data_IF_735763719884
#
_entry.id   IF_735763719884
#
_cell.length_a   1.000
_cell.length_b   1.000
_cell.length_c   1.000
_cell.angle_alpha   90.00
_cell.angle_beta   90.00
_cell.angle_gamma   90.00
#
_symmetry.space_group_name_H-M   'P 1'
#
loop_
_entity.id
_entity.type
_entity.pdbx_description
1 polymer ?
#
# COMPACT_ATOMS: atom_id res chain seq x y z
N UNK A 1 8.46 22.32 -7.68
CA UNK A 1 8.33 21.29 -6.13
C UNK A 1 9.62 20.06 -6.57
N UNK A 2 10.31 19.97 -5.67
CA UNK A 2 11.15 18.09 -5.41
C UNK A 2 10.02 17.50 -5.79
N UNK A 3 10.20 16.77 -6.62
CA UNK A 3 9.29 15.37 -6.53
C UNK A 3 9.80 14.42 -5.29
N UNK A 4 8.89 14.08 -4.68
CA UNK A 4 9.20 13.04 -4.14
C UNK A 4 9.69 12.16 -4.26
N UNK A 5 10.97 11.99 -3.97
CA UNK A 5 11.55 10.56 -4.48
C UNK A 5 10.73 9.32 -3.64
N UNK A 6 9.65 8.52 -5.05
CA UNK A 6 8.92 7.20 -4.69
C UNK A 6 10.05 6.74 -4.79
N UNK A 7 11.27 6.67 -5.57
CA UNK A 7 12.63 5.41 -5.16
C UNK A 7 13.17 5.26 -4.25
N UNK A 8 12.91 5.42 -3.10
CA UNK A 8 12.73 4.97 -1.72
C UNK A 8 11.97 4.79 -0.16
N UNK A 9 12.18 3.60 0.54
CA UNK A 9 13.15 2.60 0.06
C UNK A 9 13.45 1.60 -0.93
N UNK A 10 14.87 1.19 -1.73
CA UNK A 10 15.28 0.57 -2.47
C UNK A 10 15.15 -0.98 -1.42
N UNK A 11 14.73 -0.91 -0.70
CA UNK A 11 14.87 -2.45 -0.17
C UNK A 11 12.95 -2.99 -0.10
N UNK A 12 13.01 -4.22 0.30
CA UNK A 12 11.82 -4.71 0.96
C UNK A 12 11.14 -4.02 2.10
N UNK A 13 10.08 -3.22 2.10
CA UNK A 13 9.05 -3.31 3.18
C UNK A 13 8.19 -3.54 3.04
N UNK A 14 6.99 -3.66 4.81
CA UNK A 14 6.17 -4.30 4.84
C UNK A 14 5.50 -3.29 4.06
N UNK A 15 4.53 -4.04 3.10
CA UNK A 15 3.66 -3.25 1.72
C UNK A 15 1.84 -2.97 2.53
N UNK A 16 2.09 -4.42 2.99
CA UNK A 16 0.35 -4.60 3.58
C UNK A 16 0.25 -5.59 5.00
N UNK A 17 -0.18 -5.43 6.11
CA UNK A 17 -0.54 -6.21 6.93
C UNK A 17 -1.66 -5.91 7.21
N UNK A 18 -2.15 -7.18 7.78
CA UNK A 18 -3.68 -7.38 7.99
C UNK A 18 -3.36 -8.18 9.18
N UNK A 19 -4.17 -7.37 10.16
CA UNK A 19 -4.18 -8.69 11.65
C UNK A 19 -4.95 -9.28 12.00
N UNK A 20 -5.32 -10.70 12.46
CA UNK A 20 -6.90 -11.27 12.25
C UNK A 20 -6.62 -12.01 13.83
N UNK A 21 -8.05 -11.96 14.48
CA UNK A 21 -7.87 -13.31 15.42
C UNK A 21 -7.20 -14.76 15.45
N UNK A 22 -7.17 -14.97 14.12
CA UNK A 22 -5.87 -16.16 14.10
C UNK A 22 -4.61 -16.53 13.65
N UNK A 23 -4.09 -15.49 12.95
CA UNK A 23 -2.92 -15.02 12.54
C UNK A 23 -3.13 -13.58 11.67
N UNK A 24 -1.04 -13.03 11.74
CA UNK A 24 -1.58 -12.20 11.00
C UNK A 24 -0.68 -12.50 9.38
N UNK A 25 -1.41 -11.85 8.36
CA UNK A 25 -0.97 -12.08 7.25
C UNK A 25 -0.04 -10.38 6.82
N UNK A 26 1.08 -10.54 6.43
CA UNK A 26 1.65 -9.63 5.89
C UNK A 26 2.16 -9.41 4.44
N UNK A 27 2.52 -8.34 3.30
CA UNK A 27 2.97 -8.60 2.02
C UNK A 27 4.74 -8.14 2.56
N UNK A 28 5.87 -8.60 2.05
CA UNK A 28 6.79 -7.26 1.67
C UNK A 28 7.15 -8.10 0.41
N UNK A 29 7.42 -6.31 -0.19
CA UNK A 29 8.23 -5.84 -1.61
C UNK A 29 9.06 -5.01 -1.66
N UNK A 30 9.50 -4.91 -2.46
CA UNK A 30 10.25 -3.28 -2.99
C UNK A 30 8.84 -1.90 -3.08
N UNK A 31 8.44 -0.77 -2.18
CA UNK A 31 7.72 0.05 -2.82
C UNK A 31 7.98 0.69 -3.91
N UNK A 32 8.73 0.30 -4.72
CA UNK A 32 9.45 0.78 -6.33
C UNK A 32 9.67 -0.06 -7.49
N UNK A 33 8.95 -0.06 -8.38
CA UNK A 33 9.37 -0.96 -9.70
C UNK A 33 9.54 0.10 -10.79
N UNK A 34 11.04 -0.15 -11.45
CA UNK A 34 11.88 0.63 -12.49
C UNK A 34 10.75 1.47 -13.29
N UNK A 35 9.53 0.22 -14.10
CA UNK A 35 9.10 0.51 -15.06
C UNK A 35 7.94 1.38 -15.02
N UNK A 36 7.19 1.45 -13.34
CA UNK A 36 6.01 1.81 -13.03
C UNK A 36 6.71 3.60 -12.94
N UNK A 37 7.66 3.58 -12.29
CA UNK A 37 7.98 4.90 -12.17
C UNK A 37 8.71 5.60 -13.72
N UNK A 38 9.31 4.97 -14.50
CA UNK A 38 9.64 5.35 -15.95
C UNK A 38 8.34 6.11 -16.53
N UNK A 39 7.16 4.89 -16.40
CA UNK A 39 6.04 5.45 -17.28
C UNK A 39 5.27 6.40 -16.44
N UNK A 40 5.35 6.46 -15.01
CA UNK A 40 4.48 7.24 -14.27
C UNK A 40 3.07 6.69 -13.92
N UNK A 41 2.67 5.42 -14.29
CA UNK A 41 1.89 4.43 -13.77
C UNK A 41 1.40 4.94 -12.78
N UNK A 42 1.56 5.02 -11.81
CA UNK A 42 1.17 5.46 -10.29
C UNK A 42 0.74 6.66 -9.84
N UNK A 43 0.62 7.82 -11.54
CA UNK A 43 0.20 9.23 -11.12
C UNK A 43 -1.10 9.24 -11.87
N UNK A 44 -1.62 10.32 -11.83
CA UNK A 44 -2.64 10.82 -12.54
C UNK A 44 -1.53 12.43 -13.83
N UNK A 45 -2.72 12.65 -14.70
CA UNK A 45 -2.45 13.67 -15.65
C UNK A 45 -1.01 15.40 -14.60
N UNK A 46 -2.17 15.32 -13.72
CA UNK A 46 -1.81 16.46 -12.60
C UNK A 46 -0.87 16.01 -11.70
N UNK A 47 -0.02 15.25 -11.94
CA UNK A 47 0.84 14.89 -11.03
C UNK A 47 0.73 14.53 -9.63
N UNK A 48 -0.98 13.96 -8.89
CA UNK A 48 -1.73 13.40 -8.33
C UNK A 48 -0.92 11.87 -8.14
N UNK A 49 -1.48 11.13 -6.63
CA UNK A 49 -1.36 10.24 -7.00
C UNK A 49 -2.58 9.02 -7.75
N UNK A 50 -2.65 7.67 -8.20
CA UNK A 50 -3.26 6.61 -8.68
C UNK A 50 -4.11 6.87 -7.28
N UNK A 51 -5.83 6.56 -7.60
CA UNK A 51 -6.60 6.36 -6.03
C UNK A 51 -7.02 4.90 -6.12
N UNK A 52 -5.82 4.14 -5.41
CA UNK A 52 -5.92 2.54 -5.09
C UNK A 52 -7.26 2.41 -4.27
N UNK A 53 -8.33 1.53 -4.40
CA UNK A 53 -8.65 1.12 -3.42
C UNK A 53 -8.78 -0.16 -2.79
N UNK A 54 -8.18 -1.14 -1.52
CA UNK A 54 -8.32 -1.94 -1.12
C UNK A 54 -9.31 -2.74 -0.01
N UNK A 55 -9.81 -3.81 -0.48
CA UNK A 55 -11.18 -4.55 -0.15
C UNK A 55 -10.96 -5.98 1.11
N UNK A 56 -10.33 -5.60 1.71
CA UNK A 56 -9.95 -7.40 2.97
C UNK A 56 -11.37 -7.52 3.24
N UNK A 57 -11.66 -9.08 3.05
CA UNK A 57 -12.98 -9.41 3.23
C UNK A 57 -12.74 -11.12 4.18
N UNK A 58 -13.00 -11.09 5.14
CA UNK A 58 -13.08 -12.54 5.61
C UNK A 58 -13.99 -13.17 4.41
N UNK A 59 -13.96 -14.26 4.60
CA UNK A 59 -14.81 -15.77 3.89
C UNK A 59 -15.29 -16.69 5.03
N UNK A 60 -14.28 -16.59 6.27
CA UNK A 60 -15.30 -17.37 7.31
C UNK A 60 -15.94 -16.41 8.02
N UNK A 61 -16.71 -16.75 8.71
CA UNK A 61 -17.47 -15.88 10.20
C UNK A 61 -16.29 -15.94 11.30
N UNK A 62 -15.82 -16.90 11.78
CA UNK A 62 -14.99 -17.10 12.99
C UNK A 62 -13.54 -16.50 12.69
N UNK A 63 -13.34 -16.15 11.11
CA UNK A 63 -11.91 -15.20 11.18
C UNK A 63 -12.72 -13.71 11.05
N UNK A 64 -11.57 -12.95 12.27
CA UNK A 64 -12.34 -11.51 12.26
C UNK A 64 -10.53 -10.71 11.95
N UNK A 65 -11.20 -9.70 11.21
CA UNK A 65 -9.85 -8.69 10.54
C UNK A 65 -10.21 -7.69 12.10
N UNK A 66 -8.79 -7.80 12.60
CA UNK A 66 -8.55 -6.84 13.75
C UNK A 66 -7.94 -5.43 13.34
N UNK A 67 -6.88 -5.10 12.61
CA UNK A 67 -6.44 -4.41 11.81
C UNK A 67 -5.96 -4.60 10.37
N UNK A 68 -5.70 -3.29 10.15
CA UNK A 68 -5.43 -2.64 7.98
C UNK A 68 -4.61 -2.10 8.10
N UNK A 69 -3.46 -2.08 7.60
CA UNK A 69 -2.41 -1.19 7.56
C UNK A 69 -1.61 -1.36 5.68
N UNK A 70 -1.41 -0.55 5.86
CA UNK A 70 -0.83 -0.47 3.79
C UNK A 70 0.53 0.70 4.34
N UNK A 71 1.24 0.29 3.36
CA UNK A 71 2.47 1.14 2.94
C UNK A 71 1.82 2.73 2.71
N UNK A 72 2.39 3.75 2.89
CA UNK A 72 2.29 4.69 2.46
C UNK A 72 3.58 5.20 1.64
N UNK A 73 3.76 5.64 0.84
CA UNK A 73 4.85 6.31 -0.01
C UNK A 73 5.04 8.30 1.25
N UNK A 74 4.14 8.70 1.26
CA UNK A 74 4.31 9.82 1.41
C UNK A 74 5.32 9.64 2.84
N UNK A 75 4.67 9.18 3.48
CA UNK A 75 5.23 8.92 5.08
C UNK A 75 6.28 7.83 5.32
N UNK A 76 6.55 7.16 4.44
CA UNK A 76 7.46 6.16 4.22
C UNK A 76 7.58 5.03 5.42
N UNK A 77 5.67 4.43 5.68
CA UNK A 77 5.32 4.05 6.91
C UNK A 77 4.26 3.29 6.43
N UNK A 78 3.80 2.12 7.30
CA UNK A 78 2.87 1.77 7.42
C UNK A 78 1.77 2.34 8.49
N UNK A 79 0.66 2.67 7.01
CA UNK A 79 -0.05 3.77 7.98
C UNK A 79 -1.73 3.02 8.09
N UNK A 80 -2.51 3.17 9.10
CA UNK A 80 -3.71 2.46 9.25
C UNK A 80 -4.93 2.94 8.34
N UNK A 81 -5.42 1.58 7.74
CA UNK A 81 -6.28 1.55 6.91
C UNK A 81 -7.83 1.11 6.93
N UNK A 82 -8.55 2.11 6.44
CA UNK A 82 -10.28 1.55 7.30
C UNK A 82 -10.82 1.75 5.79
N UNK A 83 -12.45 1.03 6.21
CA UNK A 83 -12.62 0.54 4.70
C UNK A 83 -13.28 2.24 4.13
N UNK A 84 -12.94 2.35 2.88
CA UNK A 84 -13.36 3.60 2.52
C UNK A 84 -11.99 4.66 1.76
N UNK A 85 -11.06 3.94 2.65
CA UNK A 85 -9.99 4.84 2.74
C UNK A 85 -9.21 4.70 1.59
N UNK A 86 -8.84 5.69 0.57
CA UNK A 86 -7.76 5.59 -0.59
C UNK A 86 -6.49 4.82 -0.11
N UNK A 87 -5.36 4.64 -1.19
CA UNK A 87 -4.54 4.18 -1.00
C UNK A 87 -3.74 4.84 -2.16
N UNK A 88 -2.36 3.81 -1.81
CA UNK A 88 -1.14 4.21 -3.42
C UNK A 88 -1.26 3.16 -4.16
N UNK A 89 -1.12 3.35 -5.29
CA UNK A 89 -0.83 1.65 -5.46
C UNK A 89 0.72 1.91 -5.00
N UNK A 90 0.53 0.64 -4.03
CA UNK A 90 1.77 -0.11 -3.51
C UNK A 90 1.95 -1.79 -4.25
N UNK A 91 1.17 -2.00 -4.97
CA UNK A 91 1.61 -3.61 -5.96
C UNK A 91 1.67 -2.98 -7.77
N UNK A 92 2.34 -3.63 -7.61
CA UNK A 92 2.63 -3.64 -9.27
C UNK A 92 3.35 -4.73 -9.73
#
# INVERSE_FOLDING_TARGET
MASLHTGSPNRAVELLRIETNWFDLYLQGKSYHPAVESLQLHRQEDAGWVEAQFYPQSLMPELELSSVAVFDPEIRALKLWAPGDVCAPVFF
#
